data_IF_793359189435
#
_entry.id   IF_793359189435
#
_cell.length_a   1.000
_cell.length_b   1.000
_cell.length_c   1.000
_cell.angle_alpha   90.00
_cell.angle_beta   90.00
_cell.angle_gamma   90.00
#
_symmetry.space_group_name_H-M   'P 1'
#
loop_
_entity.id
_entity.type
_entity.pdbx_description
1 polymer ?
#
# COMPACT_ATOMS: atom_id res chain seq x y z
N UNK A 1 -25.38 -6.51 -8.99
CA UNK A 1 -25.44 -4.96 -7.87
C UNK A 1 -24.87 -4.40 -6.92
N UNK A 2 -23.99 -4.06 -7.19
CA UNK A 2 -23.20 -3.33 -6.03
C UNK A 2 -24.56 -2.96 -5.11
N UNK A 3 -24.74 -3.23 -4.16
CA UNK A 3 -25.17 -2.43 -3.02
C UNK A 3 -24.57 -0.91 -3.09
N UNK A 4 -26.06 0.37 -3.08
CA UNK A 4 -25.84 1.80 -2.74
C UNK A 4 -24.77 2.48 -1.55
N UNK A 5 -24.74 2.19 -1.11
CA UNK A 5 -23.39 1.93 0.27
C UNK A 5 -22.22 1.30 -0.01
N UNK A 6 -21.72 0.42 -1.05
CA UNK A 6 -20.56 0.16 -1.46
C UNK A 6 -20.27 1.20 -2.49
N UNK A 7 -20.90 1.45 -3.10
CA UNK A 7 -20.72 2.59 -4.46
C UNK A 7 -20.25 3.92 -3.72
N UNK A 8 -21.17 4.45 -2.62
CA UNK A 8 -20.43 5.33 -1.74
C UNK A 8 -19.38 5.74 -1.14
N UNK A 9 -18.83 4.59 -0.88
CA UNK A 9 -17.77 3.88 -0.29
C UNK A 9 -16.69 4.08 -1.01
N UNK A 10 -16.83 3.54 -2.08
CA UNK A 10 -16.32 3.85 -3.37
C UNK A 10 -15.66 4.95 -3.76
N UNK A 11 -16.33 6.27 -4.24
CA UNK A 11 -16.45 7.68 -4.26
C UNK A 11 -15.89 8.07 -3.42
N UNK A 12 -16.15 8.03 -2.06
CA UNK A 12 -15.58 8.54 -0.46
C UNK A 12 -13.57 8.20 -1.11
N UNK A 13 -13.19 6.68 -1.04
CA UNK A 13 -12.29 6.51 -1.04
C UNK A 13 -11.31 6.93 -2.71
N UNK A 14 -11.66 7.18 -3.48
CA UNK A 14 -11.24 8.08 -4.43
C UNK A 14 -11.05 9.49 -4.50
N UNK A 15 -11.67 10.00 -3.41
CA UNK A 15 -11.89 11.44 -3.26
C UNK A 15 -10.43 11.72 -2.35
N UNK A 16 -10.64 10.33 -0.99
CA UNK A 16 -9.35 10.72 -0.20
C UNK A 16 -7.97 10.40 -1.50
N UNK A 17 -8.24 9.44 -1.94
CA UNK A 17 -7.01 9.39 -3.34
C UNK A 17 -6.37 10.45 -3.81
N UNK A 18 -7.58 10.96 -4.31
CA UNK A 18 -6.86 11.84 -4.81
C UNK A 18 -7.28 13.20 -4.06
N UNK A 19 -6.55 13.58 -3.66
CA UNK A 19 -6.42 14.60 -1.99
C UNK A 19 -4.76 14.22 -1.97
N UNK A 20 -4.99 12.67 -1.53
CA UNK A 20 -3.27 12.28 -1.09
C UNK A 20 -2.81 12.17 -2.37
N UNK A 21 -3.18 12.47 -3.99
CA UNK A 21 -2.08 12.42 -4.56
C UNK A 21 -1.15 13.92 -5.16
N UNK A 22 -2.10 14.92 -4.50
CA UNK A 22 -2.01 15.87 -4.96
C UNK A 22 -0.59 16.43 -3.66
N UNK A 23 -0.22 16.33 -2.48
CA UNK A 23 1.00 15.96 -2.04
C UNK A 23 1.94 15.06 -2.57
N UNK A 24 1.89 14.36 -3.34
CA UNK A 24 2.75 13.17 -4.12
C UNK A 24 3.90 14.03 -5.00
N UNK A 25 5.23 14.09 -4.94
CA UNK A 25 5.84 12.85 -4.33
C UNK A 25 6.08 12.75 -2.72
N UNK A 26 5.51 12.63 -1.86
CA UNK A 26 6.34 12.29 -0.32
C UNK A 26 7.31 11.73 0.36
N UNK A 27 7.48 12.49 1.17
CA UNK A 27 8.89 11.42 1.98
C UNK A 27 7.90 10.88 3.39
N UNK A 28 7.92 9.55 3.33
CA UNK A 28 7.60 9.24 4.91
C UNK A 28 8.22 9.31 6.11
N UNK A 29 9.85 8.92 5.40
CA UNK A 29 11.20 9.43 6.08
C UNK A 29 12.32 9.69 5.41
N UNK A 30 13.57 9.79 5.55
CA UNK A 30 14.94 9.92 5.11
C UNK A 30 15.15 9.02 3.87
N UNK A 31 14.54 7.47 4.05
CA UNK A 31 14.83 6.72 3.52
C UNK A 31 13.39 6.42 2.05
N UNK A 32 12.34 6.67 3.07
CA UNK A 32 11.08 6.33 2.14
C UNK A 32 10.20 7.54 1.39
N UNK A 33 10.07 7.16 0.19
CA UNK A 33 9.55 7.96 -0.53
C UNK A 33 8.11 7.40 -1.12
N UNK A 34 6.90 7.99 -1.27
CA UNK A 34 5.84 7.16 -1.28
C UNK A 34 5.40 8.18 -3.39
N UNK A 35 6.30 7.76 -4.49
CA UNK A 35 6.03 8.38 -5.61
C UNK A 35 4.39 8.84 -6.22
N UNK A 36 3.80 7.23 -6.44
CA UNK A 36 2.28 7.56 -6.76
C UNK A 36 1.46 6.99 -5.64
N UNK A 37 0.05 7.30 -5.67
CA UNK A 37 -0.72 6.56 -5.71
C UNK A 37 -2.00 6.27 -6.64
N UNK A 38 -2.66 5.30 -6.79
CA UNK A 38 -3.54 4.65 -8.19
C UNK A 38 -4.38 3.91 -6.61
N UNK A 39 -5.39 4.27 -7.82
CA UNK A 39 -6.81 3.33 -7.37
C UNK A 39 -7.48 2.69 -8.72
N UNK A 40 -7.80 1.52 -8.88
CA UNK A 40 -8.41 1.03 -10.14
C UNK A 40 -8.78 -0.40 -9.79
N UNK A 41 -9.86 -1.23 -9.73
CA UNK A 41 -10.43 -2.52 -10.08
C UNK A 41 -10.22 -2.75 -8.21
N UNK A 42 -10.86 -2.27 -7.71
CA UNK A 42 -10.87 -2.39 -5.79
C UNK A 42 -9.44 -2.01 -5.51
N UNK A 43 -8.48 -2.19 -6.40
CA UNK A 43 -6.68 -2.59 -5.60
C UNK A 43 -6.23 -0.76 -5.43
N UNK A 44 -5.89 -0.29 -4.77
CA UNK A 44 -4.90 0.62 -4.11
C UNK A 44 -3.42 0.54 -4.27
N UNK A 45 -2.60 1.30 -5.18
CA UNK A 45 -1.70 0.72 -5.34
C UNK A 45 -0.78 2.40 -4.76
N UNK A 46 0.33 1.68 -4.37
CA UNK A 46 1.11 2.18 -3.44
C UNK A 46 2.74 2.10 -4.59
N UNK A 47 3.05 3.23 -5.26
CA UNK A 47 4.35 2.85 -5.62
C UNK A 47 4.97 3.67 -4.81
N UNK A 48 6.74 2.87 -4.29
CA UNK A 48 7.20 3.93 -3.19
C UNK A 48 8.59 3.23 -3.56
N UNK A 49 9.54 4.55 -3.42
CA UNK A 49 11.13 4.74 -3.61
C UNK A 49 11.92 4.14 -2.14
N UNK A 50 13.01 3.07 -2.48
CA UNK A 50 13.59 2.81 -0.80
C UNK A 50 14.85 3.68 -1.34
N UNK A 51 15.21 4.52 -0.67
CA UNK A 51 16.62 5.17 -1.40
C UNK A 51 18.07 4.42 -0.86
N UNK A 52 18.00 3.39 -0.05
CA UNK A 52 19.15 2.81 1.15
C UNK A 52 19.26 1.44 0.18
N UNK A 53 18.28 0.61 -0.46
CA UNK A 53 18.22 -0.33 -1.39
C UNK A 53 19.74 -0.46 -1.79
N UNK A 54 20.25 -1.33 -1.57
CA UNK A 54 21.59 -1.46 -2.39
C UNK A 54 21.77 -2.87 -2.93
N UNK A 55 20.71 -3.52 -3.36
CA UNK A 55 21.16 -5.27 -3.85
C UNK A 55 21.84 -5.81 -3.01
N UNK A 56 22.11 -5.80 -1.94
CA UNK A 56 22.98 -6.89 -1.31
C UNK A 56 22.32 -8.12 -1.56
N UNK A 57 23.48 -9.51 -1.47
CA UNK A 57 23.11 -10.59 -1.34
C UNK A 57 21.63 -10.83 0.12
N UNK A 58 20.79 -11.27 -0.36
CA UNK A 58 19.87 -11.73 0.54
C UNK A 58 19.31 -10.73 0.90
N UNK A 59 19.28 -9.01 0.91
CA UNK A 59 18.56 -8.10 1.61
C UNK A 59 17.11 -7.70 0.78
N UNK A 60 16.52 -8.64 -0.20
CA UNK A 60 15.67 -8.44 -0.89
C UNK A 60 14.60 -9.23 -0.04
N UNK A 61 14.76 -10.05 0.16
CA UNK A 61 14.27 -11.51 1.15
C UNK A 61 14.37 -10.98 2.46
N UNK A 62 15.41 -10.21 2.95
CA UNK A 62 15.00 -9.21 4.24
C UNK A 62 13.88 -8.07 4.25
N UNK A 63 13.91 -7.35 2.66
CA UNK A 63 13.01 -6.64 2.91
C UNK A 63 11.10 -6.20 3.05
N UNK A 64 11.41 -7.88 1.62
CA UNK A 64 10.11 -8.65 1.83
C UNK A 64 9.67 -9.16 2.76
N UNK A 65 10.40 -10.23 3.81
CA UNK A 65 9.72 -10.30 4.80
C UNK A 65 9.64 -9.33 6.04
N UNK A 66 10.41 -8.27 6.18
CA UNK A 66 9.80 -7.13 7.43
C UNK A 66 9.00 -6.29 7.01
N UNK A 67 9.26 -6.15 5.57
CA UNK A 67 7.72 -5.00 5.05
C UNK A 67 6.70 -6.11 5.20
N UNK A 68 6.45 -6.85 4.85
CA UNK A 68 5.27 -7.38 5.01
C UNK A 68 4.40 -7.61 6.43
N UNK A 69 5.18 -7.53 7.19
CA UNK A 69 4.99 -7.96 8.86
C UNK A 69 4.36 -6.61 9.32
N UNK A 70 5.80 -5.86 9.24
CA UNK A 70 5.55 -3.95 9.50
C UNK A 70 3.94 -4.00 9.19
N UNK A 71 4.11 -3.53 7.56
CA UNK A 71 3.11 -3.05 6.87
C UNK A 71 1.48 -4.17 7.33
N UNK A 72 1.99 -5.39 7.49
CA UNK A 72 0.46 -5.97 7.94
C UNK A 72 0.27 -5.73 9.50
N UNK A 73 1.06 -5.36 10.72
CA UNK A 73 0.67 -4.85 11.63
C UNK A 73 -0.02 -3.84 11.76
N UNK A 74 0.47 -2.73 10.86
CA UNK A 74 0.17 -1.53 11.05
C UNK A 74 -1.28 -1.09 10.19
N UNK A 75 -1.58 -2.11 9.44
CA UNK A 75 -2.70 -1.88 8.54
C UNK A 75 -3.73 -2.01 9.59
N UNK A 76 -3.70 -3.44 10.26
CA UNK A 76 -4.62 -4.39 11.23
C UNK A 76 -4.52 -3.48 12.33
N UNK A 77 -3.46 -2.38 12.87
CA UNK A 77 -4.20 -1.55 14.11
C UNK A 77 -5.04 -0.71 13.65
N UNK A 78 -5.39 -0.18 12.17
CA UNK A 78 -6.36 0.85 12.02
C UNK A 78 -7.82 0.36 11.68
N UNK A 79 -8.62 1.08 11.86
CA UNK A 79 -10.19 1.17 11.63
C UNK A 79 -10.35 1.22 10.39
N UNK A 80 -10.00 2.65 9.71
CA UNK A 80 -9.75 2.53 8.16
C UNK A 80 -9.48 1.35 7.10
N UNK A 81 -8.43 0.99 7.47
CA UNK A 81 -7.82 0.13 6.52
C UNK A 81 -8.64 -1.26 6.83
N UNK A 82 -9.25 -1.32 7.81
CA UNK A 82 -9.96 -2.96 7.90
C UNK A 82 -11.03 -2.50 7.29
N UNK A 83 -11.72 -1.18 7.19
CA UNK A 83 -12.99 -1.01 6.60
C UNK A 83 -12.97 -1.26 5.17
N UNK A 84 -11.51 -0.96 4.41
CA UNK A 84 -11.26 -0.88 2.75
C UNK A 84 -11.29 -2.06 2.76
N UNK A 85 -10.62 -3.26 3.84
CA UNK A 85 -10.02 -4.55 3.45
C UNK A 85 -11.88 -5.38 3.48
N UNK A 86 -12.40 -5.00 4.59
CA UNK A 86 -13.62 -5.96 4.51
C UNK A 86 -14.86 -5.35 2.98
N UNK A 87 -14.65 -4.23 2.56
CA UNK A 87 -15.69 -3.89 1.18
C UNK A 87 -15.27 -4.37 0.39
N UNK A 88 -13.59 -5.36 0.43
CA UNK A 88 -13.63 -6.02 -1.14
C UNK A 88 -12.64 -5.75 -1.75
N UNK A 89 -11.86 -4.36 -1.24
CA UNK A 89 -10.48 -3.72 -1.69
C UNK A 89 -8.96 -4.34 -1.35
N UNK A 90 -8.10 -3.95 -2.12
CA UNK A 90 -6.96 -4.36 -1.85
C UNK A 90 -5.96 -3.10 -1.86
N UNK A 91 -4.60 -3.48 -0.80
CA UNK A 91 -3.62 -2.36 -0.70
C UNK A 91 -2.29 -3.08 -1.60
N UNK A 92 -2.02 -2.73 -2.61
CA UNK A 92 -1.33 -3.34 -2.75
C UNK A 92 0.40 -2.13 -2.97
N UNK A 93 1.38 -2.07 -2.28
CA UNK A 93 2.86 -1.39 -2.08
C UNK A 93 3.96 -1.93 -2.70
N UNK A 94 4.01 -1.60 -3.67
CA UNK A 94 5.02 -1.91 -4.75
C UNK A 94 6.81 -0.87 -4.62
N UNK A 95 7.48 -1.68 -4.20
CA UNK A 95 8.63 -0.51 -3.48
C UNK A 95 10.09 -0.95 -4.87
N UNK A 96 10.39 0.16 -5.24
CA UNK A 96 11.49 0.03 -6.02
C UNK A 96 13.07 0.96 -5.73
N UNK A 97 13.94 0.48 -5.87
CA UNK A 97 15.33 1.26 -5.70
C UNK A 97 15.20 2.97 -6.16
N UNK A 98 16.16 4.00 -5.55
CA UNK A 98 16.07 5.17 -6.56
C UNK A 98 16.79 5.20 -7.60
N UNK A 99 16.98 3.79 -8.52
CA UNK A 99 17.31 3.71 -9.88
C UNK A 99 16.55 2.50 -10.85
N UNK A 100 15.03 2.72 -9.68
CA UNK A 100 14.02 1.85 -10.46
C UNK A 100 14.40 0.48 -10.52
N UNK A 101 15.10 -0.06 -9.56
CA UNK A 101 15.12 -1.40 -9.42
C UNK A 101 13.72 -1.86 -8.90
N UNK A 102 12.87 -3.11 -9.29
CA UNK A 102 12.03 -3.71 -8.67
C UNK A 102 13.02 -4.59 -7.32
N UNK A 103 12.14 -3.86 -5.68
CA UNK A 103 12.42 -4.51 -4.46
C UNK A 103 11.68 -5.94 -4.31
N UNK A 104 10.63 -5.42 -4.23
CA UNK A 104 9.17 -6.38 -3.41
C UNK A 104 7.80 -5.77 -3.95
N UNK A 105 6.76 -6.75 -4.29
CA UNK A 105 6.01 -5.97 -3.80
C UNK A 105 4.72 -6.87 -3.12
N UNK A 106 3.75 -6.44 -2.24
CA UNK A 106 2.89 -6.94 -1.03
C UNK A 106 1.75 -6.22 -1.76
N UNK A 107 0.48 -7.11 -1.34
CA UNK A 107 -0.50 -7.49 -1.46
C UNK A 107 -1.17 -7.83 -0.18
N UNK A 108 -1.96 -6.86 0.54
CA UNK A 108 -2.99 -6.89 1.12
C UNK A 108 -4.23 -7.07 1.19
N UNK A 109 -5.25 -7.92 0.88
CA UNK A 109 -6.53 -8.34 0.70
C UNK A 109 -7.57 -8.79 2.16
N UNK A 110 -8.96 -8.64 1.56
CA UNK A 110 -9.73 -9.27 2.33
C UNK A 110 -9.65 -10.32 3.25
N UNK A 111 -9.36 -10.25 4.83
CA UNK A 111 -8.84 -11.64 5.53
C UNK A 111 -7.56 -11.14 5.88
N UNK A 112 -6.35 -10.83 5.37
CA UNK A 112 -5.63 -10.62 5.71
C UNK A 112 -5.22 -10.06 7.28
N UNK A 113 -6.09 -9.90 8.23
CA UNK A 113 -6.31 -9.46 9.36
C UNK A 113 -6.99 -10.31 10.02
N UNK A 114 -7.59 -11.35 9.61
CA UNK A 114 -7.96 -12.34 10.35
C UNK A 114 -7.46 -12.95 11.06
N UNK A 115 -5.67 -13.66 10.35
CA UNK A 115 -4.45 -14.62 11.06
C UNK A 115 -3.55 -13.88 11.74
N UNK A 116 -3.67 -12.92 12.46
CA UNK A 116 -2.99 -12.25 13.53
C UNK A 116 -3.26 -12.62 15.02
#
# INVERSE_FOLDING_TARGET
MTPTYAQDSEQALEAVIAEQQKQLPIMLDPMTRIDNISYADHTVLYKITLSVYANRPGERVYYESYLTQQIQKALCSQTAYLLMLELGNKITYSYSSSQAEPITQITFGPGTCRET
#
